data_IF_383665372597
#
_entry.id   IF_383665372597
#
_cell.length_a   1.000
_cell.length_b   1.000
_cell.length_c   1.000
_cell.angle_alpha   90.00
_cell.angle_beta   90.00
_cell.angle_gamma   90.00
#
_symmetry.space_group_name_H-M   'P 1'
#
loop_
_entity.id
_entity.type
_entity.pdbx_description
1 polymer ?
#
# COMPACT_ATOMS: atom_id res chain seq x y z
N UNK A 1 -16.13 -5.92 -6.03
CA UNK A 1 -15.55 -6.47 -4.72
C UNK A 1 -14.29 -5.67 -4.32
N UNK A 2 -14.19 -5.58 -3.09
CA UNK A 2 -13.29 -4.78 -2.49
C UNK A 2 -12.37 -5.68 -2.09
N UNK A 3 -10.94 -5.75 -3.08
CA UNK A 3 -9.74 -6.55 -2.35
C UNK A 3 -8.84 -7.00 -1.17
N UNK A 4 -9.14 -7.91 -0.59
CA UNK A 4 -8.90 -8.30 0.55
C UNK A 4 -7.28 -7.57 0.59
N UNK A 5 -6.87 -6.63 1.53
CA UNK A 5 -5.05 -6.39 1.51
C UNK A 5 -4.69 -7.51 2.04
N UNK A 6 -3.26 -7.98 1.45
CA UNK A 6 -2.36 -9.01 2.08
C UNK A 6 -1.40 -8.03 3.06
N UNK A 7 -1.60 -9.20 4.25
CA UNK A 7 -1.06 -8.80 5.60
C UNK A 7 0.73 -8.32 6.05
N UNK A 8 0.60 -7.51 6.11
CA UNK A 8 2.26 -7.04 6.93
C UNK A 8 3.29 -8.16 6.75
N UNK A 9 3.14 -9.53 7.54
CA UNK A 9 3.65 -10.88 7.48
C UNK A 9 4.23 -10.95 6.00
N UNK A 10 3.15 -11.14 5.24
CA UNK A 10 3.38 -11.95 3.52
C UNK A 10 3.82 -10.40 2.98
N UNK A 11 3.93 -9.32 3.32
CA UNK A 11 4.45 -8.19 2.66
C UNK A 11 6.62 -8.23 2.76
N UNK A 12 6.43 -8.57 4.11
CA UNK A 12 7.88 -9.10 4.86
C UNK A 12 8.23 -10.09 3.83
N UNK A 13 7.33 -11.26 4.15
CA UNK A 13 8.16 -12.72 3.26
C UNK A 13 8.22 -12.24 1.89
N UNK A 14 7.40 -11.71 1.02
CA UNK A 14 7.49 -11.09 -0.37
C UNK A 14 8.86 -10.75 -0.77
N UNK A 15 8.77 -9.32 0.08
CA UNK A 15 10.33 -8.94 0.03
C UNK A 15 11.51 -9.84 0.34
N UNK A 16 11.68 -10.37 1.77
CA UNK A 16 12.81 -11.78 1.84
C UNK A 16 12.81 -12.86 0.66
N UNK A 17 11.58 -13.25 0.31
CA UNK A 17 12.05 -13.99 -1.20
C UNK A 17 12.66 -13.36 -2.02
N UNK A 18 11.88 -12.26 -2.62
CA UNK A 18 12.58 -11.12 -3.62
C UNK A 18 14.28 -11.13 -3.40
N UNK A 19 14.65 -10.53 -2.40
CA UNK A 19 16.22 -10.21 -1.89
C UNK A 19 17.16 -11.18 -1.13
N UNK A 20 16.64 -11.95 -0.38
CA UNK A 20 17.50 -13.18 0.02
C UNK A 20 17.62 -14.27 -0.60
N UNK A 21 16.54 -15.09 -0.92
CA UNK A 21 16.11 -15.95 -1.81
C UNK A 21 16.67 -15.81 -3.82
N UNK A 22 16.45 -14.78 -4.11
CA UNK A 22 16.81 -13.94 -5.34
C UNK A 22 15.77 -14.56 -6.63
N UNK A 23 14.14 -15.19 -5.62
CA UNK A 23 12.87 -15.61 -6.56
C UNK A 23 12.59 -14.44 -7.48
N UNK A 24 12.22 -15.06 -8.48
CA UNK A 24 10.79 -14.61 -9.62
C UNK A 24 9.50 -14.11 -8.90
N UNK A 25 8.95 -13.19 -9.43
CA UNK A 25 7.53 -12.60 -8.98
C UNK A 25 6.59 -13.60 -9.51
N UNK A 26 6.70 -14.41 -10.64
CA UNK A 26 5.82 -15.86 -10.46
C UNK A 26 6.05 -16.47 -9.70
N UNK A 27 7.68 -17.08 -9.32
CA UNK A 27 7.59 -18.35 -7.84
C UNK A 27 7.38 -17.64 -6.81
N UNK A 28 7.48 -16.24 -6.19
CA UNK A 28 6.71 -15.98 -5.25
C UNK A 28 5.26 -15.89 -5.18
N UNK A 29 4.82 -15.61 -5.90
CA UNK A 29 3.63 -15.28 -6.01
C UNK A 29 2.66 -16.96 -6.15
N UNK A 30 3.43 -18.13 -6.76
CA UNK A 30 3.22 -19.13 -6.51
C UNK A 30 3.45 -19.98 -5.03
N UNK A 31 4.31 -19.56 -4.37
CA UNK A 31 4.81 -20.10 -2.97
C UNK A 31 4.11 -19.25 -2.11
N UNK A 32 3.66 -18.04 -2.05
CA UNK A 32 2.80 -17.61 -0.78
C UNK A 32 1.19 -17.55 -1.30
N UNK A 33 1.11 -18.35 -2.37
CA UNK A 33 -0.66 -18.33 -3.12
C UNK A 33 -1.26 -16.58 -3.15
N UNK A 34 -0.45 -15.77 -3.40
CA UNK A 34 -0.80 -14.65 -3.96
C UNK A 34 -0.78 -14.19 -5.51
N UNK A 35 -1.84 -13.42 -6.29
CA UNK A 35 -1.41 -13.07 -7.26
C UNK A 35 -0.32 -12.10 -8.04
N UNK A 36 -0.03 -12.46 -8.95
CA UNK A 36 1.55 -11.84 -9.49
C UNK A 36 1.54 -10.26 -9.35
N UNK A 37 0.00 -9.55 -10.20
CA UNK A 37 0.04 -8.03 -9.88
C UNK A 37 0.55 -7.83 -8.07
N UNK A 38 -0.17 -8.16 -7.24
CA UNK A 38 0.26 -8.16 -5.91
C UNK A 38 1.29 -7.47 -5.61
N UNK A 39 2.52 -9.02 -5.74
CA UNK A 39 3.32 -9.05 -5.77
C UNK A 39 4.76 -8.04 -6.21
N UNK A 40 3.93 -7.78 -7.65
CA UNK A 40 5.13 -6.57 -8.28
C UNK A 40 5.00 -5.46 -7.32
N UNK A 41 3.40 -4.86 -7.23
CA UNK A 41 2.99 -4.30 -6.34
C UNK A 41 3.78 -3.87 -5.26
N UNK A 42 3.86 -4.91 -4.19
CA UNK A 42 4.54 -4.94 -3.24
C UNK A 42 5.96 -4.64 -2.93
N UNK A 43 6.53 -5.15 -4.18
CA UNK A 43 7.81 -5.01 -4.32
C UNK A 43 8.16 -3.32 -4.57
N UNK A 44 7.25 -2.78 -5.69
CA UNK A 44 7.57 -1.73 -5.99
C UNK A 44 7.18 -0.68 -5.25
N UNK A 45 6.46 -0.44 -4.04
CA UNK A 45 6.37 0.58 -3.21
C UNK A 45 6.91 0.12 -2.51
N UNK A 46 7.75 -1.19 -2.13
CA UNK A 46 8.88 -1.01 -0.48
C UNK A 46 9.98 -0.33 -1.69
N UNK A 47 10.66 -0.56 -2.66
CA UNK A 47 12.07 -0.59 -3.49
C UNK A 47 11.63 1.47 -3.37
N UNK A 48 10.14 1.90 -3.85
CA UNK A 48 10.33 3.16 -3.88
C UNK A 48 10.53 4.28 -2.31
N UNK A 49 10.20 2.90 -1.19
CA UNK A 49 10.53 3.83 -0.22
C UNK A 49 11.44 3.75 0.35
N UNK A 50 13.13 3.18 -0.92
CA UNK A 50 14.42 3.09 -0.07
C UNK A 50 14.46 2.16 0.90
N UNK A 51 13.33 1.29 0.98
CA UNK A 51 13.64 0.15 2.37
C UNK A 51 13.46 -1.43 1.61
N UNK A 52 14.40 -1.89 1.97
CA UNK A 52 14.91 -3.23 1.85
C UNK A 52 14.12 -3.89 3.12
N UNK A 53 14.87 -5.49 2.97
CA UNK A 53 13.87 -6.46 3.81
C UNK A 53 14.86 -6.62 5.17
N UNK A 54 16.06 -6.07 5.56
CA UNK A 54 16.74 -5.62 6.66
C UNK A 54 15.97 -4.59 7.43
N UNK A 55 15.19 -3.10 6.61
CA UNK A 55 14.92 -2.21 7.43
C UNK A 55 13.07 -3.01 7.71
N UNK A 56 12.19 -3.50 6.99
CA UNK A 56 11.01 -3.72 7.31
C UNK A 56 10.72 -4.76 8.06
N UNK A 57 11.99 -6.03 8.49
CA UNK A 57 12.20 -7.10 9.13
C UNK A 57 11.77 -6.31 10.84
N UNK A 58 12.51 -5.47 11.12
CA UNK A 58 12.26 -4.90 12.63
C UNK A 58 11.31 -3.99 12.59
N UNK A 59 10.90 -3.57 11.86
CA UNK A 59 10.03 -2.13 11.90
C UNK A 59 8.39 -3.03 12.25
N UNK A 60 8.01 -2.46 12.97
CA UNK A 60 5.96 -2.61 13.46
C UNK A 60 4.86 -2.28 11.71
N UNK A 61 4.39 -3.60 12.60
CA UNK A 61 3.47 -3.62 11.04
C UNK A 61 2.43 -2.30 11.16
N UNK A 62 2.30 -1.46 12.03
CA UNK A 62 1.59 -0.08 12.11
C UNK A 62 2.69 0.62 11.44
N UNK A 63 3.84 0.63 11.20
CA UNK A 63 4.56 1.68 10.96
C UNK A 63 5.26 1.22 9.32
N UNK A 64 5.37 0.38 8.77
CA UNK A 64 5.56 -0.29 7.75
C UNK A 64 4.11 0.29 6.98
N UNK A 65 2.89 0.10 7.57
CA UNK A 65 1.54 0.79 6.65
C UNK A 65 1.47 1.86 6.45
N UNK A 66 1.67 2.72 7.48
CA UNK A 66 1.97 4.01 7.48
C UNK A 66 2.97 4.87 6.44
N UNK A 67 4.10 4.07 6.55
CA UNK A 67 5.06 4.68 5.45
C UNK A 67 4.49 3.80 3.79
N UNK A 68 4.12 3.32 3.86
CA UNK A 68 3.50 2.23 2.66
C UNK A 68 2.01 3.71 2.17
N UNK A 69 1.02 3.31 3.23
CA UNK A 69 -0.03 4.31 2.42
C UNK A 69 0.26 6.04 2.54
N UNK A 70 1.92 6.62 3.29
CA UNK A 70 1.67 8.12 2.63
C UNK A 70 1.91 7.82 1.48
N UNK A 71 2.78 7.03 0.85
CA UNK A 71 3.50 7.67 -0.50
C UNK A 71 2.16 6.95 -1.47
N UNK A 72 1.12 6.11 -1.17
CA UNK A 72 -0.16 5.82 -2.09
C UNK A 72 -0.59 7.25 -2.48
N UNK A 73 -0.89 7.91 -1.73
CA UNK A 73 -1.47 9.45 -1.28
C UNK A 73 -0.66 10.67 -2.35
N UNK A 74 0.46 10.30 -2.07
CA UNK A 74 1.38 11.38 -2.63
C UNK A 74 1.24 11.85 -4.19
N UNK A 75 0.13 11.32 -4.96
CA UNK A 75 -0.16 11.42 -6.73
C UNK A 75 -0.54 13.01 -6.43
N UNK A 76 -0.42 13.49 -7.27
CA UNK A 76 -0.75 14.84 -7.63
C UNK A 76 -2.15 15.35 -8.27
N UNK A 77 -2.72 13.82 -8.36
CA UNK A 77 -4.59 13.86 -8.33
C UNK A 77 -4.88 13.94 -6.84
N UNK A 78 -4.44 13.00 -5.95
CA UNK A 78 -4.98 13.26 -4.72
C UNK A 78 -4.54 14.58 -3.81
N UNK A 79 -3.52 15.27 -4.11
CA UNK A 79 -3.47 16.59 -3.44
C UNK A 79 -3.80 17.12 -4.26
N UNK A 80 -4.34 17.44 -5.70
CA UNK A 80 -5.34 18.34 -5.91
C UNK A 80 -6.71 18.27 -5.68
N UNK A 81 -7.16 16.79 -5.43
CA UNK A 81 -8.55 16.49 -4.83
C UNK A 81 -8.52 16.57 -3.08
N UNK A 82 -7.49 16.37 -2.25
CA UNK A 82 -7.14 16.49 -0.62
C UNK A 82 -7.63 18.04 -0.66
N UNK A 83 -7.00 19.10 -1.60
CA UNK A 83 -7.35 20.40 -1.40
C UNK A 83 -8.79 21.17 -1.44
N UNK A 84 -9.59 20.18 -1.81
CA UNK A 84 -11.08 20.53 -2.07
C UNK A 84 -11.79 19.98 -0.65
N UNK A 85 -11.03 19.32 0.04
CA UNK A 85 -11.95 18.24 1.50
C UNK A 85 -12.16 19.93 2.33
N UNK A 86 -12.19 20.94 2.48
CA UNK A 86 -12.63 21.58 3.64
C UNK A 86 -13.51 21.98 2.92
N UNK A 87 -13.69 22.62 2.03
CA UNK A 87 -14.60 23.05 0.60
C UNK A 87 -16.24 22.11 0.75
N UNK A 88 -15.77 20.64 0.38
CA UNK A 88 -16.68 19.47 0.61
C UNK A 88 -17.20 19.21 1.92
N UNK A 89 -16.64 19.49 3.23
CA UNK A 89 -16.65 19.05 4.02
C UNK A 89 -17.68 20.44 5.01
N UNK A 90 -17.51 21.49 4.38
CA UNK A 90 -18.95 22.32 4.72
C UNK A 90 -20.00 22.55 3.79
N UNK A 91 -19.88 22.17 2.47
CA UNK A 91 -21.05 21.44 1.80
C UNK A 91 -22.04 20.65 2.22
N UNK A 92 -21.57 19.52 2.52
CA UNK A 92 -22.17 18.50 3.29
C UNK A 92 -22.75 19.20 4.83
N UNK A 93 -22.79 19.87 5.44
CA UNK A 93 -23.39 20.20 6.40
C UNK A 93 -24.56 21.06 6.08
N UNK A 94 -25.15 21.24 4.91
CA UNK A 94 -26.30 22.07 4.40
C UNK A 94 -27.01 21.28 4.11
N UNK A 95 -28.83 21.69 4.60
CA UNK A 95 -29.61 20.65 4.46
C UNK A 95 -30.16 20.10 3.45
N UNK A 96 -30.25 19.31 3.08
CA UNK A 96 -30.50 18.20 1.85
C UNK A 96 -29.18 17.89 1.09
N UNK A 97 -27.84 18.26 1.34
CA UNK A 97 -26.83 17.53 0.78
C UNK A 97 -26.23 16.09 0.95
N UNK A 98 -26.86 15.50 2.33
CA UNK A 98 -26.63 14.54 2.60
C UNK A 98 -28.02 13.56 2.65
N UNK A 99 -28.81 13.58 1.25
CA UNK A 99 -30.03 13.28 1.72
C UNK A 99 -29.73 11.58 0.36
N UNK A 100 -29.28 10.33 1.11
CA UNK A 100 -28.94 9.55 0.84
C UNK A 100 -30.43 8.57 1.31
#
# INVERSE_FOLDING_TARGET
>A
MAKKRVTMNKVREIIRLHEEMGLSYRKIARALRISHPIVSQDIAEVKAAGLGYADIKTLSDTKLLELLEKRRNETERYSKLSERFPYLAQELKRTGVNRL
#
